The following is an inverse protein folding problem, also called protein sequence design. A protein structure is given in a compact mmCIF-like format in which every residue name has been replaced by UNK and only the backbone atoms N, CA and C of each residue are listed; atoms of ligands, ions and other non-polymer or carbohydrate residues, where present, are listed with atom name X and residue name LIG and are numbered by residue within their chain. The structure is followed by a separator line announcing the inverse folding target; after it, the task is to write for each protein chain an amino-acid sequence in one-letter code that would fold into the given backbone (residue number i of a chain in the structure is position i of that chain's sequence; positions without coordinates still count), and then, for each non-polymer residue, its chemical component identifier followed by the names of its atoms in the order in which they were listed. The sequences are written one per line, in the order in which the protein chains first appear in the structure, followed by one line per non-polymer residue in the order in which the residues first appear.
data_IF_590407924156
#
_entry.id   IF_590407924156
#
_cell.length_a   1.000
_cell.length_b   1.000
_cell.length_c   1.000
_cell.angle_alpha   90.00
_cell.angle_beta   90.00
_cell.angle_gamma   90.00
#
_symmetry.space_group_name_H-M   'P 1'
#
loop_
_entity.id
_entity.type
_entity.pdbx_description
1 polymer ?
#
# COMPACT_ATOMS: atom_id res chain seq x y z
N UNK A 1 18.39 -23.67 2.65
CA UNK A 1 17.19 -24.23 2.93
C UNK A 1 16.30 -23.55 2.16
N UNK A 2 16.04 -24.42 0.75
CA UNK A 2 15.29 -23.29 -0.20
C UNK A 2 14.09 -23.72 -0.15
N UNK A 3 12.65 -22.78 0.02
CA UNK A 3 11.52 -23.26 0.48
C UNK A 3 10.72 -22.55 -0.83
N UNK A 4 10.65 -24.26 -1.29
CA UNK A 4 9.84 -24.23 -2.66
C UNK A 4 8.59 -24.31 -2.32
N UNK A 5 7.65 -23.61 -3.18
CA UNK A 5 6.15 -23.50 -3.40
C UNK A 5 5.41 -22.17 -2.30
N UNK A 6 6.64 -21.34 -1.42
CA UNK A 6 5.98 -20.76 -0.78
C UNK A 6 4.48 -20.25 -0.76
N UNK A 7 4.30 -19.74 -1.58
CA UNK A 7 2.86 -18.98 -2.19
C UNK A 7 1.59 -19.61 -2.31
N UNK A 8 2.27 -20.74 -2.81
CA UNK A 8 0.91 -22.06 -3.14
C UNK A 8 0.41 -22.31 -1.69
N UNK A 9 1.78 -22.64 -0.51
CA UNK A 9 1.22 -23.18 0.50
C UNK A 9 1.06 -22.34 1.42
N UNK A 10 0.29 -20.73 1.29
CA UNK A 10 -0.26 -19.48 2.34
C UNK A 10 -1.52 -20.04 2.84
N UNK A 11 -1.66 -20.51 3.79
CA UNK A 11 -2.81 -20.58 4.55
C UNK A 11 -3.90 -19.49 4.80
N UNK A 12 -4.78 -18.80 3.27
CA UNK A 12 -5.55 -18.00 3.76
C UNK A 12 -6.48 -17.32 4.81
N UNK A 13 -6.97 -18.26 5.73
CA UNK A 13 -7.69 -17.91 6.56
C UNK A 13 -6.67 -17.63 7.78
N UNK A 14 -5.35 -17.68 7.85
CA UNK A 14 -4.79 -17.26 8.69
C UNK A 14 -4.19 -15.71 8.47
N UNK A 15 -3.82 -15.85 7.60
CA UNK A 15 -3.43 -14.15 6.43
C UNK A 15 -4.49 -13.61 7.04
N UNK A 16 -6.15 -13.85 6.77
CA UNK A 16 -6.71 -12.78 7.05
C UNK A 16 -6.51 -13.03 8.58
N UNK A 17 -6.45 -13.86 9.37
CA UNK A 17 -6.49 -13.60 10.88
C UNK A 17 -5.95 -12.62 11.15
N UNK A 18 -4.27 -12.70 10.46
CA UNK A 18 -3.31 -11.82 10.93
C UNK A 18 -3.75 -10.13 10.16
N UNK A 19 -4.58 -10.09 9.38
CA UNK A 19 -4.17 -8.75 8.80
C UNK A 19 -5.40 -8.04 9.41
N UNK A 20 -6.68 -9.03 10.12
CA UNK A 20 -7.60 -8.12 10.75
C UNK A 20 -6.72 -7.67 12.54
N UNK A 21 -6.16 -8.19 12.83
CA UNK A 21 -4.96 -8.17 14.30
C UNK A 21 -3.73 -6.87 14.11
N UNK A 22 -3.50 -6.74 12.46
CA UNK A 22 -2.36 -5.53 12.53
C UNK A 22 -3.14 -4.28 12.02
N UNK A 23 -4.44 -4.74 11.69
CA UNK A 23 -5.53 -3.08 11.32
C UNK A 23 -6.03 -2.94 13.17
N UNK A 24 -5.64 -2.67 13.76
CA UNK A 24 -6.24 -2.36 14.77
C UNK A 24 -7.25 -1.02 15.08
N UNK A 25 -7.32 -0.69 14.20
CA UNK A 25 -8.64 0.83 14.44
C UNK A 25 -9.56 0.65 13.70
N UNK A 26 -10.51 1.65 13.76
CA UNK A 26 -11.51 1.41 12.72
C UNK A 26 -11.15 2.14 11.18
N UNK A 27 -11.01 2.85 11.44
CA UNK A 27 -10.42 3.84 10.64
C UNK A 27 -9.24 4.70 10.38
N UNK A 28 -9.06 4.87 8.46
CA UNK A 28 -7.61 5.33 8.75
C UNK A 28 -7.56 6.69 7.38
N UNK A 29 -6.44 7.22 8.10
CA UNK A 29 -7.13 8.81 7.04
C UNK A 29 -5.17 8.32 6.45
N UNK A 30 -5.43 8.17 5.35
CA UNK A 30 -4.09 7.98 3.96
C UNK A 30 -3.68 9.93 3.96
N UNK A 31 -2.71 10.27 4.74
CA UNK A 31 -1.93 11.56 4.14
C UNK A 31 -0.99 11.35 3.18
N UNK A 32 -1.28 11.63 1.75
CA UNK A 32 -0.45 12.31 0.81
C UNK A 32 0.78 13.05 0.91
N UNK A 33 1.73 12.89 0.40
CA UNK A 33 2.71 14.09 0.18
C UNK A 33 3.94 13.28 -0.59
N UNK A 34 4.88 15.17 -1.33
CA UNK A 34 5.54 14.54 -1.66
C UNK A 34 7.00 14.36 -0.94
N UNK A 35 8.16 13.78 -1.63
CA UNK A 35 9.73 13.38 -0.97
C UNK A 35 10.35 13.97 -1.78
N UNK A 36 11.02 14.89 -1.35
CA UNK A 36 12.44 15.20 -2.50
C UNK A 36 13.29 15.33 -1.88
N UNK A 37 14.65 14.37 -2.03
CA UNK A 37 15.97 14.58 -1.99
C UNK A 37 16.96 13.81 -2.65
N UNK A 38 18.34 14.76 -2.39
CA UNK A 38 19.14 14.09 -2.89
C UNK A 38 19.58 12.96 -2.75
N UNK A 39 20.19 12.03 -3.47
CA UNK A 39 21.16 10.50 -3.93
C UNK A 39 22.17 10.87 -4.59
N UNK A 40 22.83 10.90 -3.81
CA UNK A 40 24.31 11.45 -4.19
C UNK A 40 24.26 12.89 -4.99
N UNK A 41 24.67 13.14 -6.52
CA UNK A 41 24.32 14.51 -7.14
C UNK A 41 23.03 14.83 -7.63
N UNK A 42 22.02 13.74 -7.71
CA UNK A 42 20.95 13.79 -8.29
C UNK A 42 19.68 13.92 -7.41
N UNK A 43 18.65 14.49 -7.67
CA UNK A 43 17.64 15.16 -7.15
C UNK A 43 16.41 13.89 -7.47
N UNK A 44 15.78 13.41 -6.36
CA UNK A 44 14.78 12.40 -6.41
C UNK A 44 13.32 12.95 -5.90
N UNK A 45 12.64 12.66 -6.79
CA UNK A 45 11.21 12.60 -6.53
C UNK A 45 10.23 11.97 -6.20
N UNK A 46 9.73 11.49 -5.15
CA UNK A 46 8.59 10.47 -4.50
C UNK A 46 7.48 10.79 -4.45
N UNK A 47 6.64 10.30 -4.71
CA UNK A 47 5.46 10.35 -3.78
C UNK A 47 5.19 9.63 -3.08
N UNK A 48 4.91 9.95 -1.56
CA UNK A 48 4.03 8.94 -0.32
C UNK A 48 3.02 8.72 0.35
N UNK A 49 2.76 7.76 0.70
CA UNK A 49 1.78 7.95 1.62
C UNK A 49 1.92 7.40 2.82
N UNK A 50 1.11 7.73 4.36
CA UNK A 50 1.37 7.27 5.16
C UNK A 50 -0.27 6.99 5.82
N UNK A 51 -0.55 5.78 6.52
CA UNK A 51 -1.79 5.88 7.18
C UNK A 51 -2.06 6.45 8.69
N UNK A 52 -2.77 6.99 9.23
CA UNK A 52 -2.67 7.47 10.72
C UNK A 52 -4.46 6.96 10.80
N UNK A 53 -4.09 6.21 12.42
CA UNK A 53 -5.69 6.20 12.92
C UNK A 53 -6.46 8.04 12.70
N UNK A 54 -7.59 7.67 12.69
CA UNK A 54 -8.32 8.70 12.75
C UNK A 54 -8.28 9.73 13.68
N UNK A 55 -8.59 9.13 14.91
CA UNK A 55 -8.14 9.83 16.09
C UNK A 55 -7.03 10.49 16.23
N UNK A 56 -5.94 9.83 15.84
CA UNK A 56 -4.62 10.22 16.35
C UNK A 56 -3.92 10.45 14.71
N UNK A 57 -4.33 11.52 13.96
CA UNK A 57 -3.99 11.93 12.46
C UNK A 57 -3.25 13.53 12.40
N UNK A 58 -1.99 13.32 12.89
CA UNK A 58 -1.41 14.72 13.30
C UNK A 58 -1.71 16.04 12.08
N UNK A 59 -1.32 16.91 12.41
CA UNK A 59 -0.98 17.99 10.95
C UNK A 59 -0.01 17.68 10.41
N UNK A 60 0.02 18.07 8.90
CA UNK A 60 1.06 17.91 8.20
C UNK A 60 2.73 18.56 8.26
N UNK A 61 2.76 19.65 9.55
CA UNK A 61 4.03 19.59 9.12
C UNK A 61 4.47 18.75 10.48
N UNK A 62 3.39 18.69 11.78
CA UNK A 62 4.16 17.63 12.76
C UNK A 62 4.70 16.18 12.02
N UNK A 63 3.68 15.84 11.11
CA UNK A 63 4.31 14.83 10.78
C UNK A 63 5.31 14.56 10.05
N UNK A 64 5.48 16.11 9.35
CA UNK A 64 6.73 16.26 8.07
C UNK A 64 8.23 16.44 9.30
N UNK A 65 8.37 16.79 11.02
CA UNK A 65 8.70 16.82 11.69
C UNK A 65 9.00 15.40 12.00
N UNK A 66 7.96 14.64 12.31
CA UNK A 66 8.13 13.23 13.01
C UNK A 66 9.52 12.41 11.89
N UNK A 67 8.79 12.51 10.55
CA UNK A 67 9.40 11.69 9.48
C UNK A 67 10.79 12.37 9.06
N UNK A 68 11.01 13.79 9.89
CA UNK A 68 12.58 14.25 9.07
C UNK A 68 13.67 13.17 10.71
N UNK A 69 12.83 13.27 11.23
CA UNK A 69 14.16 12.26 12.26
C UNK A 69 14.83 11.09 11.44
N UNK A 70 13.86 10.40 10.90
CA UNK A 70 14.40 9.06 10.51
C UNK A 70 15.05 9.32 9.01
N UNK A 71 14.48 10.56 8.06
CA UNK A 71 14.63 10.94 6.37
C UNK A 71 15.19 11.86 6.29
N UNK A 72 16.65 12.40 6.84
CA UNK A 72 17.50 13.45 6.85
C UNK A 72 17.23 14.06 5.25
N UNK A 73 17.88 15.16 5.01
CA UNK A 73 17.93 15.92 3.56
C UNK A 73 16.49 15.72 2.89
N UNK A 74 15.79 15.38 3.03
CA UNK A 74 14.14 15.37 2.24
C UNK A 74 12.95 16.56 2.91
N UNK A 75 13.66 17.23 1.95
CA UNK A 75 11.87 18.41 1.92
C UNK A 75 10.71 17.50 1.28
N UNK A 76 9.55 17.51 2.64
CA UNK A 76 8.29 17.22 2.41
C UNK A 76 7.45 17.88 1.79
N UNK A 77 6.40 17.83 0.70
CA UNK A 77 4.79 18.60 0.49
C UNK A 77 3.82 18.26 0.54
N UNK A 78 3.44 18.78 1.52
CA UNK A 78 1.90 18.33 1.69
C UNK A 78 0.95 18.42 0.47
N UNK A 79 0.37 17.30 -0.19
CA UNK A 79 -0.64 17.17 -1.07
C UNK A 79 -2.54 17.91 -0.90
N UNK A 80 -2.40 17.66 0.13
CA UNK A 80 -3.54 18.01 1.06
C UNK A 80 -4.45 16.98 0.47
N UNK A 81 -4.47 16.27 -0.19
CA UNK A 81 -5.24 15.08 -0.22
C UNK A 81 -5.13 14.19 0.63
N UNK A 82 -6.11 14.09 1.76
CA UNK A 82 -6.24 13.01 2.43
C UNK A 82 -7.53 12.63 2.79
N UNK A 83 -7.45 11.23 1.93
CA UNK A 83 -9.02 10.18 2.14
C UNK A 83 -8.69 9.02 3.17
N UNK A 84 -9.84 9.18 4.05
CA UNK A 84 -10.16 8.19 4.79
C UNK A 84 -10.43 6.76 4.21
N UNK A 85 -10.39 5.57 5.13
CA UNK A 85 -10.41 4.24 4.71
C UNK A 85 -11.24 3.61 5.88
N UNK A 86 -12.05 2.85 5.94
CA UNK A 86 -12.78 1.94 7.27
C UNK A 86 -11.80 0.51 6.96
N UNK A 87 -11.72 0.21 7.99
CA UNK A 87 -11.17 -1.81 8.48
C UNK A 87 -11.79 -2.38 7.69
N UNK A 88 -13.55 -2.12 7.96
CA UNK A 88 -14.31 -3.55 7.10
C UNK A 88 -14.20 -2.69 5.90
N UNK A 89 -13.80 -2.09 4.98
CA UNK A 89 -13.56 -1.93 3.48
C UNK A 89 -12.89 -2.58 3.39
N UNK A 90 -11.55 -2.43 3.77
CA UNK A 90 -10.15 -3.17 3.88
C UNK A 90 -9.81 -4.01 4.03
N UNK A 91 -10.34 -4.63 4.60
CA UNK A 91 -10.62 -6.02 4.76
C UNK A 91 -11.17 -7.18 4.26
N UNK A 92 -12.51 -6.43 3.23
CA UNK A 92 -13.16 -6.95 2.23
C UNK A 92 -12.71 -6.99 1.09
N UNK A 93 -11.84 -5.79 0.73
CA UNK A 93 -11.14 -5.87 -0.65
C UNK A 93 -9.70 -6.56 -0.29
N UNK A 94 -9.17 -6.78 0.86
CA UNK A 94 -8.11 -7.80 1.03
C UNK A 94 -8.70 -9.44 0.90
N UNK A 95 -9.78 -9.37 1.23
CA UNK A 95 -10.50 -10.96 1.68
C UNK A 95 -10.53 -11.11 -0.15
N UNK A 96 -11.14 -9.95 -0.90
CA UNK A 96 -11.75 -10.71 -2.84
C UNK A 96 -10.45 -10.87 -2.90
N UNK A 97 -9.18 -9.34 -2.80
CA UNK A 97 -8.18 -9.94 -3.61
C UNK A 97 -7.09 -11.24 -3.10
N UNK A 98 -7.22 -11.99 -1.93
CA UNK A 98 -6.82 -13.14 -1.40
C UNK A 98 -7.61 -14.56 -1.99
N UNK A 99 -8.89 -14.42 -2.28
CA UNK A 99 -9.23 -15.52 -2.30
C UNK A 99 -9.81 -15.54 -4.28
N UNK A 100 -9.85 -14.42 -4.78
CA UNK A 100 -10.00 -14.21 -6.16
C UNK A 100 -9.06 -14.39 -6.68
N UNK A 101 -8.00 -13.65 -6.69
CA UNK A 101 -6.75 -13.49 -7.71
C UNK A 101 -5.93 -15.33 -7.80
N UNK A 102 -6.43 -16.47 -7.15
CA UNK A 102 -6.07 -17.72 -7.23
C UNK A 102 -5.81 -17.99 -8.66
N UNK A 103 -6.82 -17.85 -9.63
CA UNK A 103 -7.29 -18.41 -10.72
C UNK A 103 -6.88 -17.59 -11.68
N UNK A 104 -5.94 -16.62 -11.82
CA UNK A 104 -5.63 -15.93 -13.20
C UNK A 104 -4.17 -16.24 -13.61
N UNK A 105 -3.89 -17.40 -13.56
CA UNK A 105 -2.43 -17.91 -14.13
C UNK A 105 -2.62 -18.71 -14.88
N UNK A 106 -2.67 -18.69 -16.05
CA UNK A 106 -2.38 -19.63 -17.48
C UNK A 106 -3.61 -19.69 -17.98
N UNK A 107 -4.14 -19.32 -19.43
CA UNK A 107 -3.37 -19.69 -20.44
C UNK A 107 -2.61 -19.44 -21.69
N UNK A 108 -1.71 -19.32 -21.74
CA UNK A 108 -0.93 -18.88 -23.21
C UNK A 108 -1.74 -19.75 -24.25
N UNK A 109 -2.24 -19.54 -25.30
CA UNK A 109 -2.72 -19.90 -26.81
C UNK A 109 -3.97 -19.56 -27.17
N UNK A 110 -3.77 -18.61 -27.66
CA UNK A 110 -3.90 -18.78 -29.41
C UNK A 110 -4.08 -16.88 -29.89
N UNK A 111 -3.93 -16.97 -31.41
CA UNK A 111 -3.81 -15.79 -31.48
C UNK A 111 -5.10 -14.89 -31.79
N UNK A 112 -5.29 -13.57 -31.41
CA UNK A 112 -6.35 -13.05 -31.69
C UNK A 112 -6.00 -12.58 -33.13
N UNK A 113 -6.96 -12.72 -34.12
CA UNK A 113 -6.96 -11.96 -35.55
C UNK A 113 -8.03 -11.44 -35.23
N UNK A 114 -7.62 -10.56 -35.01
CA UNK A 114 -9.28 -9.56 -35.68
C UNK A 114 -8.60 -8.44 -36.86
N UNK A 115 -9.73 -9.36 -37.40
CA UNK A 115 -10.54 -8.57 -38.69
C UNK A 115 -11.29 -7.19 -38.54
N UNK A 116 -11.09 -6.28 -39.27
CA UNK A 116 -11.46 -4.92 -38.55
C UNK A 116 -12.18 -4.81 -40.17
N UNK A 117 -13.70 -5.19 -40.17
CA UNK A 117 -14.41 -4.54 -40.87
C UNK A 117 -14.88 -3.17 -40.94
#
# INVERSE_FOLDING_TARGET
MDVQACFDTIEQTKLIGILRDILSEDQYVIQRFGQVNCVGSRLRRKFAKKAWPDDDSPDFLTAAAQLSEALRHTIFVDQVVYSSSRKEDMIDLLEEHITENLVKARKSGRPLIVDCS
#
